data_IF_402654956811
#
_entry.id   IF_402654956811
#
_cell.length_a   1.000
_cell.length_b   1.000
_cell.length_c   1.000
_cell.angle_alpha   90.00
_cell.angle_beta   90.00
_cell.angle_gamma   90.00
#
_symmetry.space_group_name_H-M   'P 1'
#
loop_
_entity.id
_entity.type
_entity.pdbx_description
1 polymer ?
#
# COMPACT_ATOMS: atom_id res chain seq x y z
N UNK A 1 10.15 14.28 -6.36
CA UNK A 1 10.22 13.87 -5.19
C UNK A 1 11.63 12.92 -4.65
N UNK A 2 12.16 14.17 -3.94
CA UNK A 2 13.50 13.35 -4.01
C UNK A 2 13.66 12.90 -2.99
N UNK A 3 14.48 12.01 -2.14
CA UNK A 3 14.73 11.45 -0.81
C UNK A 3 14.94 12.42 0.26
N UNK A 4 15.37 13.36 -0.22
CA UNK A 4 15.56 14.23 0.89
C UNK A 4 14.11 15.25 1.15
N UNK A 5 12.94 15.35 0.72
CA UNK A 5 11.74 15.75 0.47
C UNK A 5 10.98 15.02 1.34
N UNK A 6 11.46 13.26 0.67
CA UNK A 6 10.53 12.64 2.11
C UNK A 6 11.05 12.80 3.39
N UNK A 7 12.59 12.93 3.25
CA UNK A 7 12.75 13.21 4.85
C UNK A 7 12.64 13.78 5.51
N UNK A 8 12.48 15.38 4.88
CA UNK A 8 12.10 16.82 5.47
C UNK A 8 10.69 16.83 6.09
N UNK A 9 9.80 15.86 5.01
CA UNK A 9 8.47 16.00 5.61
C UNK A 9 8.46 15.06 6.85
N UNK A 10 9.16 13.81 6.94
CA UNK A 10 9.30 12.99 7.97
C UNK A 10 9.41 13.23 9.10
N UNK A 11 10.86 14.29 9.01
CA UNK A 11 11.43 14.86 10.15
C UNK A 11 10.21 15.74 10.84
N UNK A 12 9.84 16.91 9.85
CA UNK A 12 8.78 17.65 10.40
C UNK A 12 7.40 17.07 11.00
N UNK A 13 6.96 15.86 10.32
CA UNK A 13 5.61 15.13 11.40
C UNK A 13 6.60 14.32 12.33
N UNK A 14 7.78 13.99 12.60
CA UNK A 14 8.25 13.24 13.54
C UNK A 14 8.60 13.85 14.65
N UNK A 15 9.16 15.15 14.36
CA UNK A 15 9.16 16.10 15.34
C UNK A 15 7.98 16.63 16.58
N UNK A 16 6.88 16.70 15.48
CA UNK A 16 5.33 17.28 16.05
C UNK A 16 4.55 16.10 16.55
N UNK A 17 4.76 14.77 16.07
CA UNK A 17 4.55 13.11 16.50
C UNK A 17 4.97 13.41 17.80
N UNK A 18 6.16 13.12 18.01
CA UNK A 18 7.02 12.98 19.65
C UNK A 18 6.84 13.84 21.06
N UNK A 19 6.04 15.37 20.23
CA UNK A 19 5.85 16.30 20.89
C UNK A 19 3.98 16.07 21.62
N UNK A 20 3.35 15.17 20.44
CA UNK A 20 2.14 14.75 21.21
C UNK A 20 1.94 13.80 21.71
N UNK A 21 0.69 13.49 22.54
CA UNK A 21 0.67 12.45 23.37
C UNK A 21 0.12 11.21 22.80
N UNK A 22 0.30 10.84 21.46
CA UNK A 22 0.10 9.72 20.92
C UNK A 22 1.34 8.83 20.79
N UNK A 23 1.28 7.38 21.42
CA UNK A 23 1.86 6.71 21.59
C UNK A 23 2.39 5.49 20.48
N UNK A 24 0.95 5.59 19.96
CA UNK A 24 0.53 4.26 18.91
C UNK A 24 0.38 5.08 17.47
N UNK A 25 1.28 4.83 16.64
CA UNK A 25 0.89 5.41 15.05
C UNK A 25 2.10 4.75 14.14
N UNK A 26 2.13 4.61 13.05
CA UNK A 26 2.69 4.31 12.01
C UNK A 26 3.31 5.16 11.21
N UNK A 27 4.08 5.13 10.12
CA UNK A 27 3.82 5.76 9.05
C UNK A 27 3.98 5.22 7.77
N UNK A 28 3.70 5.48 6.53
CA UNK A 28 2.99 5.36 5.34
C UNK A 28 3.49 5.80 4.64
N UNK A 29 4.63 5.38 3.99
CA UNK A 29 5.67 5.77 2.65
C UNK A 29 4.91 5.89 0.99
N UNK A 30 3.96 6.47 0.17
CA UNK A 30 3.52 6.23 -0.90
C UNK A 30 4.58 6.32 -1.52
N UNK A 31 5.42 5.22 -2.21
CA UNK A 31 6.71 5.23 -2.85
C UNK A 31 6.08 5.32 -4.66
N UNK A 32 4.94 5.04 -4.72
CA UNK A 32 4.64 4.76 -6.47
C UNK A 32 4.05 5.97 -6.81
N UNK A 33 4.56 6.64 -6.61
CA UNK A 33 3.78 8.12 -7.31
C UNK A 33 4.42 8.68 -7.99
N UNK A 34 3.85 8.97 -9.39
CA UNK A 34 5.23 9.14 -10.61
C UNK A 34 5.25 10.69 -10.43
N UNK A 35 5.06 11.69 -9.64
CA UNK A 35 5.15 12.90 -9.93
C UNK A 35 7.10 13.66 -9.42
N UNK A 36 7.72 12.68 -10.06
CA UNK A 36 9.53 13.17 -9.67
C UNK A 36 9.26 13.98 -11.22
N UNK A 37 10.35 15.29 -11.43
CA UNK A 37 10.86 16.33 -12.09
C UNK A 37 11.85 15.04 -13.64
N UNK A 38 12.35 13.94 -12.73
CA UNK A 38 12.43 13.41 -13.76
C UNK A 38 11.36 11.74 -14.17
N UNK A 39 10.69 11.73 -13.81
CA UNK A 39 9.46 10.82 -14.38
C UNK A 39 10.18 9.59 -13.34
N UNK A 40 10.95 9.37 -12.65
CA UNK A 40 11.10 8.22 -11.87
C UNK A 40 10.53 8.25 -10.59
N UNK A 41 9.57 6.69 -10.39
CA UNK A 41 9.19 6.46 -8.93
C UNK A 41 10.51 5.72 -7.57
N UNK A 42 10.20 6.43 -6.41
CA UNK A 42 11.14 5.68 -5.84
C UNK A 42 10.98 4.57 -5.99
N UNK A 43 9.46 3.36 -6.16
CA UNK A 43 9.45 2.15 -6.03
C UNK A 43 10.34 1.61 -7.64
N UNK A 44 11.46 2.58 -7.75
CA UNK A 44 12.43 1.92 -8.81
C UNK A 44 14.13 2.15 -8.78
N UNK A 45 14.23 2.65 -7.44
CA UNK A 45 15.25 3.12 -7.00
C UNK A 45 15.21 2.09 -5.47
N UNK A 46 15.68 1.11 -5.88
CA UNK A 46 15.96 0.37 -4.53
C UNK A 46 17.03 0.68 -3.81
N UNK A 47 17.92 1.43 -4.20
CA UNK A 47 19.58 2.06 -2.81
C UNK A 47 18.72 3.39 -2.56
N UNK A 48 18.21 3.89 -2.99
CA UNK A 48 17.05 5.53 -2.88
C UNK A 48 16.83 4.76 -1.68
N UNK A 49 15.25 3.88 -1.69
CA UNK A 49 14.62 3.03 -0.67
C UNK A 49 14.58 2.58 0.34
N UNK A 50 16.31 1.75 0.40
CA UNK A 50 17.06 1.68 1.64
C UNK A 50 17.32 2.94 2.14
N UNK A 51 17.86 3.79 1.22
CA UNK A 51 18.91 4.47 1.84
C UNK A 51 17.50 5.55 2.88
N UNK A 52 16.93 5.73 2.39
CA UNK A 52 15.51 6.12 2.91
C UNK A 52 14.86 5.70 4.26
N UNK A 53 14.17 4.24 4.42
CA UNK A 53 13.95 3.58 5.45
C UNK A 53 15.14 3.59 6.37
N UNK A 54 16.46 3.70 5.96
CA UNK A 54 17.28 3.23 7.35
C UNK A 54 17.95 4.40 7.69
N UNK A 55 17.33 5.82 7.07
CA UNK A 55 17.37 7.05 7.54
C UNK A 55 16.15 7.33 8.61
N UNK A 56 14.86 6.81 8.42
CA UNK A 56 13.80 6.91 9.00
C UNK A 56 14.24 5.55 10.45
N UNK A 57 14.35 4.80 10.19
CA UNK A 57 14.66 3.83 11.32
C UNK A 57 15.88 4.28 12.28
N UNK A 58 16.40 4.89 11.78
CA UNK A 58 17.37 5.81 12.79
C UNK A 58 17.02 6.44 13.85
N UNK A 59 15.48 7.26 13.15
CA UNK A 59 14.95 8.23 14.13
C UNK A 59 13.76 7.95 14.70
N UNK A 60 12.95 6.56 14.12
CA UNK A 60 12.22 6.49 14.87
C UNK A 60 12.10 5.05 14.53
N UNK A 61 11.45 4.39 16.21
CA UNK A 61 10.79 2.49 16.67
C UNK A 61 9.90 2.68 15.89
N UNK A 62 8.97 3.39 15.36
CA UNK A 62 7.66 3.05 15.09
C UNK A 62 7.25 1.90 13.55
N UNK A 63 5.99 1.32 13.24
CA UNK A 63 5.93 0.38 12.16
C UNK A 63 6.19 1.58 10.95
N UNK A 64 6.97 1.20 9.90
CA UNK A 64 6.87 2.09 8.58
C UNK A 64 6.41 1.12 7.66
N UNK A 65 5.15 1.46 6.75
CA UNK A 65 4.72 0.78 5.81
C UNK A 65 5.18 1.73 4.10
N UNK A 66 5.09 0.45 3.51
CA UNK A 66 5.52 0.95 2.20
C UNK A 66 4.33 0.85 1.30
N UNK A 67 3.72 1.65 0.92
CA UNK A 67 2.60 1.51 -0.24
C UNK A 67 3.28 1.41 -2.01
N UNK A 68 2.90 0.22 -2.39
CA UNK A 68 3.02 0.14 -3.62
C UNK A 68 1.66 -0.16 -4.80
N UNK A 69 2.16 0.42 -6.07
CA UNK A 69 1.45 0.08 -6.84
C UNK A 69 0.71 -1.62 -7.40
N UNK A 70 -0.36 -1.43 -7.59
CA UNK A 70 -0.36 -3.33 -8.57
C UNK A 70 0.20 -3.19 -9.73
N UNK A 71 0.63 -1.77 -10.35
CA UNK A 71 1.11 -2.15 -11.70
C UNK A 71 2.37 -2.06 -11.79
N UNK A 72 3.38 -2.05 -10.09
CA UNK A 72 4.85 -2.73 -10.43
C UNK A 72 5.17 -4.18 -10.39
N UNK A 73 5.84 -4.41 -11.50
CA UNK A 73 6.50 -6.00 -11.99
C UNK A 73 6.42 -6.37 -10.70
N UNK A 74 6.91 -7.66 -10.85
CA UNK A 74 7.07 -9.30 -9.71
C UNK A 74 8.54 -8.95 -9.18
N UNK A 75 9.72 -8.30 -10.43
CA UNK A 75 10.66 -8.17 -9.81
C UNK A 75 10.90 -7.07 -9.39
N UNK A 76 10.26 -5.83 -9.19
CA UNK A 76 10.15 -4.24 -8.38
C UNK A 76 9.67 -4.69 -7.05
N UNK A 77 8.32 -5.37 -7.37
CA UNK A 77 7.81 -6.15 -5.96
C UNK A 77 8.75 -6.87 -4.77
N UNK A 78 9.89 -7.81 -5.89
CA UNK A 78 10.82 -8.28 -4.79
C UNK A 78 11.53 -7.63 -4.04
N UNK A 79 11.92 -6.84 -5.04
CA UNK A 79 13.34 -5.70 -4.57
C UNK A 79 13.01 -4.94 -3.63
N UNK A 80 11.41 -4.25 -3.37
CA UNK A 80 11.30 -3.45 -2.35
C UNK A 80 10.92 -4.57 -1.06
N UNK A 81 10.86 -5.71 -1.37
CA UNK A 81 10.27 -6.46 0.17
C UNK A 81 11.45 -7.07 0.41
N UNK A 82 12.87 -7.34 -0.61
CA UNK A 82 13.92 -7.72 -0.12
C UNK A 82 14.52 -6.71 1.05
N UNK A 83 14.42 -5.40 0.57
CA UNK A 83 14.53 -4.28 1.07
C UNK A 83 14.32 -4.36 2.63
N UNK A 84 12.73 -4.39 2.49
CA UNK A 84 12.19 -4.48 3.59
C UNK A 84 12.08 -5.41 4.94
N UNK A 85 12.50 -6.33 4.34
CA UNK A 85 13.18 -7.69 4.88
C UNK A 85 14.36 -7.53 5.99
N UNK A 86 15.44 -6.69 5.08
CA UNK A 86 16.57 -5.75 5.96
C UNK A 86 16.34 -4.84 6.90
N UNK A 87 15.20 -4.49 7.53
CA UNK A 87 14.95 -3.55 8.05
C UNK A 87 13.97 -3.73 9.05
N UNK A 88 14.10 -3.32 10.55
CA UNK A 88 13.32 -3.75 11.27
C UNK A 88 11.78 -3.04 11.50
N UNK A 89 10.41 -3.75 11.40
CA UNK A 89 9.57 -2.88 11.52
C UNK A 89 8.98 -2.29 10.41
N UNK A 90 9.60 -2.77 9.19
CA UNK A 90 8.57 -2.54 8.09
C UNK A 90 7.69 -3.29 7.53
N UNK A 91 6.23 -2.89 7.08
CA UNK A 91 5.57 -3.64 6.05
C UNK A 91 5.57 -3.36 4.79
N UNK A 92 4.77 -4.20 3.51
CA UNK A 92 4.14 -3.68 2.98
C UNK A 92 2.54 -3.74 2.86
N UNK A 93 2.30 -2.78 1.97
CA UNK A 93 1.09 -2.26 1.62
C UNK A 93 0.75 -2.40 -0.12
N UNK A 94 0.06 -3.49 -0.10
CA UNK A 94 -0.37 -4.11 -1.49
C UNK A 94 -1.25 -3.45 -1.94
N UNK A 95 -1.33 -2.26 -2.37
CA UNK A 95 -2.41 -1.79 -2.73
C UNK A 95 -2.74 -0.12 -3.03
N UNK A 96 -2.67 0.32 -4.45
CA UNK A 96 -3.34 1.42 -4.67
C UNK A 96 -3.89 1.10 -6.05
N UNK A 97 -4.58 2.49 -6.81
CA UNK A 97 -5.48 2.54 -8.37
C UNK A 97 -4.52 1.23 -9.32
N UNK A 98 -4.76 0.86 -9.83
CA UNK A 98 -4.45 0.37 -11.36
C UNK A 98 -4.61 1.34 -12.35
N UNK A 99 -3.55 1.66 -13.10
CA UNK A 99 -3.78 2.28 -14.44
C UNK A 99 -4.72 1.47 -15.39
N UNK A 100 -5.49 2.28 -15.96
CA UNK A 100 -6.13 1.16 -17.07
C UNK A 100 -6.51 3.05 -18.66
N UNK A 101 -6.77 2.28 -19.41
CA UNK A 101 -7.03 3.15 -20.47
C UNK A 101 -8.75 3.30 -20.18
N UNK A 102 -9.45 4.51 -20.80
CA UNK A 102 -10.76 4.59 -20.42
C UNK A 102 -11.46 3.61 -21.27
N UNK A 103 -11.10 3.69 -22.64
CA UNK A 103 -11.58 2.31 -23.82
C UNK A 103 -11.53 1.00 -23.34
N UNK A 104 -10.57 0.60 -22.19
CA UNK A 104 -10.55 -0.91 -21.81
C UNK A 104 -11.44 -0.84 -20.98
N UNK A 105 -12.11 0.24 -20.31
CA UNK A 105 -13.37 -0.32 -18.98
C UNK A 105 -14.69 0.50 -19.99
N UNK A 106 -14.57 0.28 -21.37
CA UNK A 106 -16.23 0.48 -22.18
C UNK A 106 -16.48 2.08 -21.63
N UNK A 107 -15.59 3.06 -21.28
CA UNK A 107 -15.52 4.49 -21.32
C UNK A 107 -15.04 5.24 -22.54
N UNK A 108 -16.10 6.15 -23.11
CA UNK A 108 -15.70 6.67 -24.58
C UNK A 108 -15.21 7.97 -24.01
N UNK A 109 -14.27 8.82 -25.45
CA UNK A 109 -14.35 10.21 -25.34
C UNK A 109 -14.88 11.37 -25.05
N UNK A 110 -16.41 11.06 -25.20
CA UNK A 110 -17.38 11.79 -25.28
C UNK A 110 -17.72 11.94 -24.20
N UNK A 111 -17.52 11.03 -23.08
CA UNK A 111 -17.98 11.18 -21.39
C UNK A 111 -17.13 10.72 -20.45
N UNK A 112 -15.70 11.10 -20.95
CA UNK A 112 -14.09 10.90 -20.31
C UNK A 112 -13.19 11.22 -21.15
N UNK A 113 -12.95 13.04 -20.63
CA UNK A 113 -12.12 13.54 -21.47
C UNK A 113 -10.16 13.27 -21.18
N UNK A 114 -10.08 12.45 -20.44
CA UNK A 114 -8.91 11.49 -20.24
C UNK A 114 -8.71 10.28 -20.85
N UNK A 115 -7.28 9.93 -21.86
CA UNK A 115 -7.26 8.20 -22.02
C UNK A 115 -7.24 7.52 -21.06
N UNK A 116 -6.79 7.76 -19.77
CA UNK A 116 -7.10 6.50 -18.95
C UNK A 116 -7.19 7.33 -17.30
N UNK A 117 -7.32 6.39 -16.77
CA UNK A 117 -7.23 6.79 -15.15
C UNK A 117 -6.87 5.58 -14.30
N UNK A 118 -6.64 5.89 -12.73
CA UNK A 118 -6.60 4.79 -11.69
C UNK A 118 -8.08 4.14 -11.47
N UNK A 119 -7.87 2.92 -11.98
CA UNK A 119 -9.23 1.73 -11.49
C UNK A 119 -8.70 1.25 -10.10
N UNK A 120 -10.18 1.72 -9.59
CA UNK A 120 -10.49 1.28 -8.12
C UNK A 120 -11.71 0.18 -7.87
N UNK A 121 -11.38 -0.39 -6.34
CA UNK A 121 -13.01 -1.01 -6.42
C UNK A 121 -12.69 -2.60 -6.82
N UNK A 122 -13.90 -3.61 -6.65
CA UNK A 122 -13.70 -5.25 -7.22
C UNK A 122 -12.74 -5.05 -7.90
N UNK A 123 -12.61 -4.27 -9.19
CA UNK A 123 -11.96 -4.99 -10.07
C UNK A 123 -10.07 -5.15 -10.32
N UNK A 124 -9.98 -4.97 -8.70
CA UNK A 124 -8.17 -4.94 -8.05
C UNK A 124 -8.71 -6.25 -7.48
N UNK A 125 -9.69 -7.03 -6.74
CA UNK A 125 -9.62 -8.14 -5.89
C UNK A 125 -8.44 -9.10 -6.59
N UNK A 126 -8.66 -9.51 -7.50
CA UNK A 126 -7.82 -10.47 -7.96
C UNK A 126 -6.37 -10.06 -8.44
N UNK A 127 -6.26 -9.34 -8.20
CA UNK A 127 -4.60 -8.36 -8.54
C UNK A 127 -3.81 -8.36 -7.20
N UNK A 128 -4.71 -8.04 -6.63
CA UNK A 128 -4.93 -7.85 -4.88
C UNK A 128 -3.91 -9.23 -4.16
N UNK A 129 -5.05 -10.56 -4.28
CA UNK A 129 -5.34 -11.69 -4.15
C UNK A 129 -4.26 -12.54 -4.35
N UNK A 130 -3.38 -12.02 -6.02
CA UNK A 130 -2.12 -12.87 -6.40
C UNK A 130 -1.33 -12.29 -6.08
N UNK A 131 -1.16 -11.07 -5.66
CA UNK A 131 0.30 -10.20 -5.18
C UNK A 131 0.42 -10.79 -3.74
N UNK A 132 -0.30 -10.70 -3.09
CA UNK A 132 -0.66 -11.13 -1.15
C UNK A 132 0.09 -12.92 -1.41
N UNK A 133 -0.47 -13.54 -2.17
CA UNK A 133 0.35 -15.05 -2.20
C UNK A 133 1.59 -15.15 -2.63
N UNK A 134 1.98 -14.34 -3.87
CA UNK A 134 3.34 -14.02 -4.29
C UNK A 134 4.16 -13.50 -3.37
N UNK A 135 4.02 -12.65 -2.49
CA UNK A 135 5.25 -11.95 -1.66
C UNK A 135 4.98 -13.10 -0.25
N UNK A 136 3.83 -13.24 -0.07
CA UNK A 136 3.94 -13.99 1.32
C UNK A 136 4.24 -15.46 1.55
N UNK A 137 4.58 -16.07 -0.15
CA UNK A 137 5.16 -17.06 -0.51
C UNK A 137 6.95 -16.99 -0.15
N UNK A 138 7.08 -16.06 -0.55
CA UNK A 138 8.60 -15.63 -0.81
C UNK A 138 9.07 -15.05 0.42
N UNK A 139 8.29 -14.16 1.15
CA UNK A 139 8.67 -13.01 1.91
C UNK A 139 8.49 -13.07 3.75
N UNK A 140 8.74 -12.90 4.79
CA UNK A 140 8.60 -13.45 5.89
C UNK A 140 8.12 -11.78 6.22
N UNK A 141 7.56 -10.68 5.73
CA UNK A 141 7.31 -9.10 6.02
C UNK A 141 5.87 -9.12 6.26
N UNK A 142 5.17 -8.54 7.15
CA UNK A 142 4.05 -7.90 7.37
C UNK A 142 3.26 -7.36 6.21
N UNK A 143 1.64 -7.71 5.33
CA UNK A 143 1.60 -7.87 4.05
C UNK A 143 0.37 -6.92 4.85
N UNK A 144 -0.28 -5.86 4.21
CA UNK A 144 -1.39 -5.46 4.33
C UNK A 144 -1.98 -5.33 2.66
N UNK A 145 -3.47 -6.23 2.86
CA UNK A 145 -4.18 -6.44 1.52
C UNK A 145 -5.12 -5.29 1.44
N UNK A 146 -4.75 -4.21 -0.06
CA UNK A 146 -5.64 -2.82 -0.33
C UNK A 146 -5.83 -3.15 -1.70
N UNK A 147 -7.68 -2.92 -2.02
CA UNK A 147 -7.90 -3.12 -3.36
C UNK A 147 -8.61 -4.08 -3.79
N UNK A 148 -9.56 -3.47 -3.75
CA UNK A 148 -11.07 -4.36 -4.35
C UNK A 148 -11.73 -5.51 -3.22
N UNK A 149 -11.31 -5.40 -1.83
CA UNK A 149 -11.74 -6.22 -1.02
C UNK A 149 -13.21 -5.15 -0.11
N UNK A 150 -14.28 -5.46 -0.64
CA UNK A 150 -15.56 -5.44 -0.17
C UNK A 150 -16.56 -5.65 0.99
N UNK A 151 -16.09 -7.01 1.30
CA UNK A 151 -16.86 -7.90 2.35
C UNK A 151 -15.99 -8.83 2.77
N UNK A 152 -16.44 -9.48 4.41
CA UNK A 152 -15.75 -10.63 5.00
C UNK A 152 -15.36 -11.52 4.08
N UNK A 153 -16.08 -12.01 3.01
CA UNK A 153 -15.18 -13.33 1.82
C UNK A 153 -13.99 -12.83 1.54
N UNK A 154 -13.91 -11.34 1.11
CA UNK A 154 -12.74 -11.10 0.60
C UNK A 154 -11.16 -11.01 1.71
N UNK A 155 -11.91 -10.61 3.00
CA UNK A 155 -11.01 -10.41 3.89
C UNK A 155 -10.56 -11.71 4.08
N UNK A 156 -11.65 -12.29 4.76
CA UNK A 156 -11.14 -13.90 4.85
C UNK A 156 -10.26 -14.29 4.12
N UNK A 157 -10.58 -14.50 2.84
CA UNK A 157 -9.58 -15.12 1.30
C UNK A 157 -8.16 -14.40 1.63
N UNK A 158 -8.08 -13.03 1.96
CA UNK A 158 -6.64 -12.29 2.18
C UNK A 158 -5.90 -12.38 3.06
N UNK A 159 -6.37 -12.59 4.30
CA UNK A 159 -5.85 -13.50 5.29
C UNK A 159 -5.10 -14.68 4.91
N UNK A 160 -6.21 -15.84 4.59
CA UNK A 160 -5.82 -16.96 4.20
C UNK A 160 -4.66 -17.10 3.60
N UNK A 161 -4.57 -16.15 2.39
CA UNK A 161 -3.24 -16.07 1.31
C UNK A 161 -1.83 -14.95 2.11
N UNK A 162 -1.95 -14.96 3.53
CA UNK A 162 -0.85 -14.50 4.16
C UNK A 162 -0.94 -12.92 4.06
N UNK A 163 -1.97 -12.26 4.18
CA UNK A 163 -1.95 -10.92 4.12
C UNK A 163 -1.98 -11.13 5.96
N UNK A 164 -1.49 -9.46 6.57
CA UNK A 164 -1.54 -9.51 7.94
C UNK A 164 -2.88 -9.00 8.22
N UNK A 165 -3.33 -7.75 7.43
CA UNK A 165 -4.22 -6.68 7.59
C UNK A 165 -4.46 -6.58 6.50
N UNK A 166 -5.70 -5.77 6.09
CA UNK A 166 -6.82 -5.18 5.57
C UNK A 166 -6.97 -4.23 5.39
N UNK A 167 -7.22 -3.76 4.05
CA UNK A 167 -7.20 -2.02 3.66
C UNK A 167 -8.25 -2.17 2.77
N UNK A 168 -9.32 -1.11 3.49
CA UNK A 168 -10.59 -1.06 1.97
C UNK A 168 -10.80 0.84 2.22
N UNK A 169 -11.13 1.11 1.08
CA UNK A 169 -11.32 2.32 0.86
C UNK A 169 -12.83 2.27 -0.40
N UNK A 170 -12.98 2.13 -1.50
CA UNK A 170 -14.03 1.94 -2.38
C UNK A 170 -15.62 1.63 -1.26
N UNK A 171 -15.28 0.40 -0.94
CA UNK A 171 -16.68 -0.07 -0.29
C UNK A 171 -16.50 0.80 0.74
N UNK A 172 -15.89 1.70 1.57
CA UNK A 172 -16.02 2.09 2.49
C UNK A 172 -17.34 3.86 2.18
N UNK A 173 -17.40 3.90 0.56
CA UNK A 173 -17.63 4.94 0.18
C UNK A 173 -19.06 4.61 0.05
N UNK A 174 -19.29 3.11 -0.58
CA UNK A 174 -20.81 3.14 -0.76
C UNK A 174 -21.54 2.18 0.97
N UNK A 175 -20.54 1.96 1.49
CA UNK A 175 -21.50 1.33 2.79
C UNK A 175 -20.10 2.02 4.37
N UNK A 176 -20.14 2.81 4.78
CA UNK A 176 -19.05 2.94 6.20
C UNK A 176 -19.24 1.71 7.42
N UNK A 177 -20.42 1.04 7.43
CA UNK A 177 -20.48 0.64 8.49
C UNK A 177 -19.35 -0.89 7.87
N UNK A 178 -19.32 -1.34 6.66
CA UNK A 178 -18.55 -2.22 6.69
C UNK A 178 -17.38 -2.91 7.38
N UNK A 179 -16.81 -2.38 7.65
CA UNK A 179 -15.55 -2.25 8.74
C UNK A 179 -16.01 -3.22 9.87
N UNK A 180 -17.00 -2.27 10.78
CA UNK A 180 -17.26 -3.01 12.12
C UNK A 180 -18.11 -4.23 11.84
N UNK A 181 -18.90 -4.36 10.81
CA UNK A 181 -19.52 -5.73 10.55
C UNK A 181 -18.81 -6.83 9.90
N UNK A 182 -17.48 -6.63 9.35
CA UNK A 182 -16.47 -7.57 9.17
C UNK A 182 -16.04 -8.29 10.05
N UNK A 183 -15.28 -7.21 11.23
CA UNK A 183 -14.99 -7.12 12.47
C UNK A 183 -15.66 -8.06 13.47
N UNK A 184 -16.82 -7.90 13.43
CA UNK A 184 -17.70 -8.67 14.65
C UNK A 184 -17.90 -10.11 14.05
N UNK A 185 -17.46 -10.25 12.36
CA UNK A 185 -17.50 -11.85 11.90
C UNK A 185 -16.27 -12.45 12.32
N UNK A 186 -15.24 -11.99 12.39
CA UNK A 186 -13.87 -12.75 12.59
C UNK A 186 -13.56 -13.16 14.12
N UNK A 187 -14.03 -11.98 14.90
CA UNK A 187 -14.49 -12.33 16.28
C UNK A 187 -15.26 -13.44 16.57
N UNK A 188 -15.81 -13.30 15.87
CA UNK A 188 -17.25 -15.03 15.90
C UNK A 188 -16.70 -15.75 15.80
N UNK A 189 -15.18 -16.17 14.77
CA UNK A 189 -14.49 -17.45 14.37
C UNK A 189 -13.69 -17.62 15.20
N UNK A 190 -13.31 -16.80 15.92
CA UNK A 190 -11.83 -16.81 16.72
C UNK A 190 -12.19 -17.39 18.53
#
# INVERSE_FOLDING_TARGET
NSIDEYLDVFNLINSKVVQSSFDQFFYELNISCPNTDDGKCLSDDKEGLKTLLTKMRNSCSNVIIVKVSPDSSEQGMFEICETLAAIDRCAINLGNTKYVSATSVGLNKSTFSKDGGGLSGIGLLNTTLKNVELISSNFDIPIIATGGISCYKDVSLALKKGATLVGMASQLVIDPFQIPLINSKLSDEN
#
